data_IF_490425873247
#
_entry.id   IF_490425873247
#
_cell.length_a   1.000
_cell.length_b   1.000
_cell.length_c   1.000
_cell.angle_alpha   90.00
_cell.angle_beta   90.00
_cell.angle_gamma   90.00
#
_symmetry.space_group_name_H-M   'P 1'
#
loop_
_entity.id
_entity.type
_entity.pdbx_description
1 polymer ?
#
# COMPACT_ATOMS: atom_id res chain seq x y z
N UNK A 1 11.23 -31.94 25.01
CA UNK A 1 10.47 -31.48 24.55
C UNK A 1 11.31 -31.63 23.34
N UNK A 2 11.19 -32.33 22.05
CA UNK A 2 11.71 -32.01 20.25
C UNK A 2 10.68 -30.99 19.81
N UNK A 3 9.73 -30.38 20.05
CA UNK A 3 9.03 -29.56 19.61
C UNK A 3 9.37 -27.72 19.39
N UNK A 4 10.44 -27.58 20.57
CA UNK A 4 10.98 -26.53 20.04
C UNK A 4 12.17 -26.16 19.25
N UNK A 5 13.17 -27.44 18.98
CA UNK A 5 14.19 -27.74 18.73
C UNK A 5 14.47 -27.64 16.72
N UNK A 6 13.14 -27.86 16.25
CA UNK A 6 13.01 -27.93 15.47
C UNK A 6 12.03 -27.05 14.44
N UNK A 7 11.04 -26.26 15.59
CA UNK A 7 9.92 -25.14 14.79
C UNK A 7 10.26 -23.97 15.83
N UNK A 8 11.38 -23.27 15.62
CA UNK A 8 11.11 -21.72 16.42
C UNK A 8 10.35 -21.38 16.50
N UNK A 9 10.01 -20.14 17.57
CA UNK A 9 8.43 -19.23 17.66
C UNK A 9 9.04 -18.17 16.90
N UNK A 10 8.01 -18.10 16.03
CA UNK A 10 8.28 -16.50 14.85
C UNK A 10 8.44 -15.37 15.70
N UNK A 11 10.09 -15.00 15.60
CA UNK A 11 10.15 -13.59 16.27
C UNK A 11 10.46 -12.71 15.38
N UNK A 12 9.66 -11.62 16.36
CA UNK A 12 9.80 -9.67 15.44
C UNK A 12 11.41 -9.50 15.55
N UNK A 13 11.74 -9.12 14.71
CA UNK A 13 13.69 -9.05 14.31
C UNK A 13 13.68 -7.08 14.74
N UNK A 14 12.35 -6.79 15.24
CA UNK A 14 12.59 -5.20 15.35
C UNK A 14 12.30 -5.16 17.14
N UNK A 15 11.80 -5.89 17.80
CA UNK A 15 11.70 -5.91 19.07
C UNK A 15 11.80 -6.77 19.98
N UNK A 16 12.27 -8.22 19.42
CA UNK A 16 12.60 -9.74 19.72
C UNK A 16 11.00 -10.11 20.45
N UNK A 17 10.03 -9.24 20.30
CA UNK A 17 8.49 -10.15 20.77
C UNK A 17 8.42 -11.69 19.66
N UNK A 18 8.33 -12.57 20.56
CA UNK A 18 7.92 -13.88 19.84
C UNK A 18 6.47 -14.19 20.07
N UNK A 19 5.71 -15.03 18.65
CA UNK A 19 4.58 -15.27 18.59
C UNK A 19 4.47 -16.76 18.39
N UNK A 20 3.10 -17.02 18.44
CA UNK A 20 2.23 -18.18 18.29
C UNK A 20 1.94 -18.30 16.79
N UNK A 21 2.54 -17.51 16.24
CA UNK A 21 2.41 -17.95 14.34
C UNK A 21 3.32 -17.18 13.63
N UNK A 22 3.22 -17.17 12.34
CA UNK A 22 4.00 -16.34 11.21
C UNK A 22 2.67 -15.39 10.97
N UNK A 23 1.22 -15.44 11.59
CA UNK A 23 0.45 -14.58 10.67
C UNK A 23 0.24 -13.39 12.15
N UNK A 24 0.22 -13.67 13.58
CA UNK A 24 0.25 -13.28 14.11
C UNK A 24 1.60 -12.37 14.06
N UNK A 25 2.89 -12.79 14.18
CA UNK A 25 3.99 -11.80 13.64
C UNK A 25 3.62 -10.85 12.57
N UNK A 26 3.44 -11.42 11.73
CA UNK A 26 2.89 -10.17 10.56
C UNK A 26 1.84 -9.52 10.76
N UNK A 27 1.26 -9.57 11.58
CA UNK A 27 -0.37 -8.57 11.73
C UNK A 27 0.88 -7.78 13.15
N UNK A 28 1.62 -8.06 13.87
CA UNK A 28 2.68 -7.34 14.76
C UNK A 28 3.18 -6.14 13.93
N UNK A 29 4.04 -6.81 12.90
CA UNK A 29 5.20 -6.03 12.27
C UNK A 29 3.86 -5.08 11.77
N UNK A 30 3.12 -4.90 10.80
CA UNK A 30 2.29 -3.82 10.47
C UNK A 30 1.61 -3.00 11.70
N UNK A 31 1.45 -3.71 13.15
CA UNK A 31 0.70 -2.46 13.50
C UNK A 31 1.91 -2.06 14.24
N UNK A 32 3.07 -2.19 14.71
CA UNK A 32 3.72 -1.84 15.52
C UNK A 32 5.14 -1.34 14.61
N UNK A 33 5.72 -1.62 13.92
CA UNK A 33 6.71 -1.36 13.24
C UNK A 33 6.34 -0.69 11.32
N UNK A 34 4.95 -0.93 11.02
CA UNK A 34 5.24 -0.07 9.77
C UNK A 34 5.64 -0.86 8.44
N UNK A 35 6.21 -2.19 8.98
CA UNK A 35 7.23 -2.54 7.94
C UNK A 35 6.13 -3.21 7.50
N UNK A 36 5.14 -3.56 6.30
CA UNK A 36 4.78 -4.71 5.55
C UNK A 36 5.17 -4.75 4.35
N UNK A 37 5.65 -5.87 4.22
CA UNK A 37 6.54 -6.27 2.82
C UNK A 37 5.22 -7.20 2.00
N UNK A 38 4.79 -6.64 1.03
CA UNK A 38 4.17 -7.18 0.01
C UNK A 38 4.88 -7.43 -1.35
N UNK A 39 4.84 -8.93 -1.94
CA UNK A 39 5.36 -9.05 -3.21
C UNK A 39 5.04 -8.30 -4.20
N UNK A 40 5.97 -7.92 -5.21
CA UNK A 40 5.22 -7.59 -6.22
C UNK A 40 4.67 -8.16 -7.33
N UNK A 41 3.82 -7.81 -8.11
CA UNK A 41 3.17 -8.97 -8.52
C UNK A 41 4.15 -8.90 -10.08
N UNK A 42 5.14 -7.98 -10.26
CA UNK A 42 5.38 -7.69 -11.71
C UNK A 42 7.37 -8.21 -11.15
N UNK A 43 7.34 -9.35 -10.11
CA UNK A 43 8.67 -9.80 -9.54
C UNK A 43 9.43 -10.21 -10.64
N UNK A 44 8.80 -11.46 -11.53
CA UNK A 44 9.75 -11.65 -12.83
C UNK A 44 9.99 -10.90 -13.58
N UNK A 45 10.09 -9.34 -13.49
CA UNK A 45 10.52 -8.55 -14.70
C UNK A 45 11.79 -7.75 -13.87
N UNK A 46 12.22 -8.67 -13.15
CA UNK A 46 13.62 -8.20 -12.55
C UNK A 46 14.16 -7.34 -11.54
N UNK A 47 12.98 -7.22 -10.30
CA UNK A 47 13.57 -6.35 -8.96
C UNK A 47 13.08 -7.13 -7.91
N UNK A 48 13.23 -6.95 -6.72
CA UNK A 48 12.80 -7.34 -5.16
C UNK A 48 11.82 -7.84 -4.99
N UNK A 49 11.42 -9.21 -4.34
CA UNK A 49 10.70 -10.12 -3.87
C UNK A 49 9.77 -9.28 -2.98
N UNK A 50 10.23 -8.40 -2.52
CA UNK A 50 9.58 -7.99 -0.94
C UNK A 50 9.70 -6.15 -0.46
N UNK A 51 8.75 -5.56 -1.18
CA UNK A 51 8.61 -4.46 -0.98
C UNK A 51 7.84 -3.29 0.05
N UNK A 52 8.14 -2.14 0.68
CA UNK A 52 7.65 -1.93 2.34
C UNK A 52 6.15 -1.64 1.43
N UNK A 53 4.75 -1.85 1.85
CA UNK A 53 3.48 -1.65 1.35
C UNK A 53 3.10 -0.01 1.41
N UNK A 54 3.86 0.46 2.14
CA UNK A 54 3.93 2.47 1.95
C UNK A 54 4.21 2.72 0.76
N UNK A 55 5.33 1.84 0.38
CA UNK A 55 6.34 2.56 -0.76
C UNK A 55 6.25 1.74 -1.84
N UNK A 56 4.82 1.24 -2.00
CA UNK A 56 4.02 -0.04 -3.19
C UNK A 56 3.91 1.43 -4.52
N UNK A 57 3.16 2.29 -4.28
CA UNK A 57 2.68 3.32 -4.92
C UNK A 57 4.14 3.97 -5.43
N UNK A 58 5.20 4.43 -5.13
CA UNK A 58 6.85 4.50 -5.59
C UNK A 58 6.78 3.68 -6.25
N UNK A 59 6.98 2.39 -5.97
CA UNK A 59 7.43 1.32 -6.65
C UNK A 59 7.00 0.96 -8.09
N UNK A 60 6.21 1.27 -8.13
CA UNK A 60 4.99 1.11 -9.35
C UNK A 60 5.60 2.19 -10.38
N UNK A 61 6.18 3.15 -10.24
CA UNK A 61 6.56 4.52 -10.60
C UNK A 61 8.02 4.18 -11.13
N UNK A 62 8.45 3.22 -11.16
CA UNK A 62 9.50 3.67 -11.42
C UNK A 62 10.12 3.18 -12.38
N UNK A 63 10.42 3.58 -13.58
CA UNK A 63 11.23 3.51 -14.87
C UNK A 63 10.93 2.20 -15.29
N UNK A 64 11.76 1.30 -14.07
CA UNK A 64 11.27 -0.30 -14.46
C UNK A 64 10.48 -0.93 -14.45
N UNK A 65 9.41 -1.09 -13.50
CA UNK A 65 7.77 -0.98 -13.55
C UNK A 65 7.37 -0.66 -14.48
N UNK A 66 7.28 0.85 -14.87
CA UNK A 66 6.20 0.88 -15.98
C UNK A 66 6.51 0.90 -17.23
N UNK A 67 7.88 0.57 -17.87
CA UNK A 67 8.47 -0.25 -19.17
C UNK A 67 7.97 -1.73 -18.67
N UNK A 68 7.93 -2.96 -18.09
CA UNK A 68 7.67 -3.73 -17.52
C UNK A 68 5.93 -3.78 -18.11
N UNK A 69 4.97 -2.72 -17.66
CA UNK A 69 3.20 -2.66 -17.74
C UNK A 69 3.71 -2.31 -19.01
N UNK A 70 4.60 -1.36 -19.73
CA UNK A 70 4.43 -1.13 -20.78
C UNK A 70 4.37 -2.30 -21.89
N UNK A 71 5.32 -3.01 -21.70
CA UNK A 71 5.57 -4.24 -22.47
C UNK A 71 4.73 -5.51 -22.09
N UNK A 72 4.23 -5.73 -20.92
CA UNK A 72 3.12 -6.65 -20.70
C UNK A 72 1.99 -6.15 -21.58
N UNK A 73 1.68 -4.75 -21.56
CA UNK A 73 0.43 -4.16 -22.71
C UNK A 73 0.74 -4.44 -24.35
N UNK A 74 1.90 -3.78 -24.49
CA UNK A 74 2.15 -4.32 -26.04
C UNK A 74 2.05 -5.77 -26.23
N UNK A 75 2.81 -6.84 -25.35
CA UNK A 75 2.62 -7.82 -25.90
C UNK A 75 1.28 -8.24 -26.11
N UNK A 76 0.41 -8.02 -25.01
CA UNK A 76 -0.99 -8.38 -25.18
C UNK A 76 -2.14 -7.71 -26.50
N UNK A 77 -1.47 -6.07 -27.18
CA UNK A 77 -1.87 -5.80 -28.02
C UNK A 77 -1.51 -6.85 -29.88
N UNK A 78 0.36 -7.04 -29.93
CA UNK A 78 0.94 -7.28 -30.89
C UNK A 78 0.19 -8.71 -31.10
N UNK A 79 -0.52 -9.44 -30.37
CA UNK A 79 -1.22 -10.63 -30.43
C UNK A 79 -2.28 -10.52 -31.01
N UNK A 80 -2.99 -9.62 -30.90
CA UNK A 80 -4.36 -9.45 -31.98
C UNK A 80 -4.33 -8.94 -33.06
N UNK A 81 -2.86 -8.33 -33.71
CA UNK A 81 -2.83 -7.71 -35.00
C UNK A 81 -2.42 -8.84 -35.91
N UNK A 82 -1.72 -9.91 -35.94
CA UNK A 82 -1.07 -10.75 -36.44
C UNK A 82 -1.52 -12.34 -36.46
N UNK A 83 -2.89 -12.97 -35.97
CA UNK A 83 -3.54 -14.13 -36.01
C UNK A 83 -4.34 -14.26 -37.43
N UNK A 84 -4.19 -15.42 -38.09
CA UNK A 84 -4.65 -15.49 -39.53
C UNK A 84 -5.85 -16.43 -38.32
N UNK A 85 -7.19 -16.59 -38.78
CA UNK A 85 -8.31 -17.47 -38.37
C UNK A 85 -8.22 -18.77 -38.83
N UNK A 86 -8.18 -20.11 -38.43
CA UNK A 86 -9.20 -20.84 -37.82
C UNK A 86 -9.02 -21.67 -36.63
N UNK A 87 -7.80 -22.29 -36.29
CA UNK A 87 -8.06 -22.99 -35.40
C UNK A 87 -7.55 -21.86 -34.05
N UNK A 88 -7.13 -20.62 -34.30
CA UNK A 88 -6.82 -19.85 -33.26
C UNK A 88 -7.90 -19.44 -32.00
N UNK A 89 -8.79 -19.70 -32.30
CA UNK A 89 -10.23 -19.32 -31.50
C UNK A 89 -9.93 -19.33 -29.78
N UNK A 90 -9.74 -20.33 -29.58
CA UNK A 90 -9.62 -20.86 -28.40
C UNK A 90 -8.22 -20.80 -27.53
N UNK A 91 -7.40 -20.65 -28.44
CA UNK A 91 -6.12 -19.56 -28.07
C UNK A 91 -6.06 -18.32 -27.62
N UNK A 92 -7.20 -17.25 -28.29
CA UNK A 92 -7.43 -16.23 -28.33
C UNK A 92 -8.30 -15.73 -27.42
N UNK A 93 -9.30 -16.82 -26.64
CA UNK A 93 -10.52 -16.43 -25.87
C UNK A 93 -9.97 -16.90 -24.37
N UNK A 94 -8.55 -17.64 -24.18
CA UNK A 94 -7.71 -17.66 -23.37
C UNK A 94 -6.92 -16.48 -22.92
N UNK A 95 -6.48 -16.52 -24.00
CA UNK A 95 -5.70 -14.67 -23.56
C UNK A 95 -6.74 -13.41 -23.29
N UNK A 96 -8.06 -13.27 -24.06
CA UNK A 96 -8.36 -12.26 -23.45
C UNK A 96 -9.02 -12.47 -22.12
N UNK A 97 -9.30 -13.77 -21.85
CA UNK A 97 -9.77 -13.88 -20.51
C UNK A 97 -8.84 -13.80 -19.35
N UNK A 98 -7.57 -13.66 -19.66
CA UNK A 98 -6.42 -13.82 -18.86
C UNK A 98 -6.70 -11.67 -19.00
N UNK A 99 -6.66 -11.07 -19.97
CA UNK A 99 -6.79 -9.63 -20.06
C UNK A 99 -8.04 -9.02 -19.27
N UNK A 100 -9.06 -9.56 -19.71
CA UNK A 100 -10.15 -9.16 -18.32
C UNK A 100 -10.28 -9.30 -17.04
N UNK A 101 -9.45 -10.51 -16.68
CA UNK A 101 -8.76 -11.14 -15.11
C UNK A 101 -7.89 -9.96 -14.75
N UNK A 102 -6.73 -9.27 -15.64
CA UNK A 102 -5.92 -8.03 -15.05
C UNK A 102 -6.64 -6.66 -15.28
N UNK A 103 -8.11 -6.46 -16.22
CA UNK A 103 -8.77 -5.33 -15.87
C UNK A 103 -9.56 -5.23 -14.89
N UNK A 104 -10.11 -6.54 -14.38
CA UNK A 104 -10.64 -6.71 -12.82
C UNK A 104 -9.83 -6.20 -11.98
N UNK A 105 -8.76 -6.95 -11.54
CA UNK A 105 -7.65 -6.61 -10.36
C UNK A 105 -7.59 -5.06 -10.64
N UNK A 106 -7.04 -4.77 -11.27
CA UNK A 106 -7.31 -3.14 -11.52
C UNK A 106 -8.37 -2.14 -11.36
N UNK A 107 -9.43 -2.97 -11.50
CA UNK A 107 -10.41 -1.82 -11.39
C UNK A 107 -10.55 -2.53 -9.91
N UNK A 108 -10.54 -3.19 -9.03
CA UNK A 108 -10.32 -3.44 -7.64
C UNK A 108 -9.61 -2.65 -6.50
N UNK A 109 -8.06 -2.55 -7.68
CA UNK A 109 -6.81 -1.46 -7.34
C UNK A 109 -7.68 -0.38 -6.92
N UNK A 110 -7.83 0.38 -8.26
CA UNK A 110 -8.43 1.74 -7.85
C UNK A 110 -9.80 1.89 -7.25
N UNK A 111 -10.39 1.09 -7.03
CA UNK A 111 -11.68 1.69 -6.33
C UNK A 111 -10.54 1.68 -4.78
N UNK A 112 -10.07 0.73 -4.24
CA UNK A 112 -9.37 0.90 -3.00
C UNK A 112 -8.96 1.57 -3.09
N UNK A 113 -7.84 2.28 -4.09
CA UNK A 113 -7.02 3.63 -3.67
C UNK A 113 -8.12 4.99 -3.67
N UNK A 114 -9.40 4.78 -4.39
CA UNK A 114 -10.13 5.92 -3.96
C UNK A 114 -10.96 5.98 -2.88
N UNK A 115 -11.00 4.74 -2.24
CA UNK A 115 -11.58 4.71 -0.84
C UNK A 115 -10.65 5.25 0.08
N UNK A 116 -9.06 4.99 0.03
CA UNK A 116 -8.16 5.41 0.53
C UNK A 116 -7.84 7.10 0.58
N UNK A 117 -8.01 7.52 -0.68
CA UNK A 117 -8.00 8.87 -0.54
C UNK A 117 -9.21 9.96 0.16
N UNK A 118 -10.42 9.16 -0.24
CA UNK A 118 -11.50 9.47 0.28
C UNK A 118 -11.14 9.53 2.06
N UNK A 119 -11.01 8.01 3.07
CA UNK A 119 -10.60 8.59 3.88
C UNK A 119 -9.52 9.19 4.55
N UNK A 120 -8.47 9.82 3.55
CA UNK A 120 -7.15 10.60 4.27
C UNK A 120 -7.61 12.07 4.14
N UNK A 121 -8.88 12.30 3.02
CA UNK A 121 -9.86 13.60 3.42
C UNK A 121 -10.57 13.63 3.98
N UNK A 122 -11.00 12.87 4.62
CA UNK A 122 -11.46 12.92 6.02
C UNK A 122 -11.15 12.87 7.19
N UNK A 123 -9.44 12.04 7.16
CA UNK A 123 -9.16 12.58 8.48
C UNK A 123 -7.59 13.49 8.61
N UNK A 124 -7.86 14.54 7.45
CA UNK A 124 -7.26 16.07 6.77
C UNK A 124 -8.18 16.88 7.17
N UNK A 125 -9.59 16.64 7.31
CA UNK A 125 -10.57 17.48 7.73
C UNK A 125 -10.61 17.77 9.35
N UNK A 126 -10.33 16.79 10.18
CA UNK A 126 -10.74 16.39 11.11
C UNK A 126 -9.32 16.66 11.94
N UNK A 127 -8.11 16.89 11.41
CA UNK A 127 -7.17 17.24 11.97
C UNK A 127 -7.64 19.07 11.84
N UNK A 128 -7.60 19.39 10.50
CA UNK A 128 -7.81 21.06 10.18
C UNK A 128 -8.63 21.87 11.28
N UNK A 129 -9.53 20.98 11.60
CA UNK A 129 -10.65 21.61 12.74
C UNK A 129 -9.88 21.36 13.82
N UNK A 130 -9.08 20.38 14.87
CA UNK A 130 -8.14 20.43 15.82
C UNK A 130 -7.39 21.52 16.00
N UNK A 131 -6.51 21.59 14.42
CA UNK A 131 -5.74 22.68 14.75
C UNK A 131 -6.42 24.46 15.08
N UNK A 132 -7.38 24.67 14.39
CA UNK A 132 -8.16 25.66 14.18
C UNK A 132 -8.70 26.07 16.20
N UNK A 133 -9.15 24.47 16.47
CA UNK A 133 -9.14 24.96 17.90
C UNK A 133 -8.17 25.07 19.15
N UNK A 134 -7.34 24.25 18.89
CA UNK A 134 -5.76 25.10 19.56
C UNK A 134 -5.33 26.39 19.29
N UNK A 135 -5.26 26.60 17.96
CA UNK A 135 -5.28 27.98 17.55
C UNK A 135 -6.34 28.74 18.37
N UNK A 136 -7.40 28.98 18.27
CA UNK A 136 -8.31 29.38 19.29
C UNK A 136 -7.88 29.59 20.52
N UNK A 137 -7.85 27.91 21.51
CA UNK A 137 -7.55 28.25 22.93
C UNK A 137 -5.76 29.36 22.77
N UNK A 138 -4.88 28.98 22.23
CA UNK A 138 -4.10 29.68 22.36
C UNK A 138 -4.20 30.94 22.53
N UNK A 139 -4.95 31.70 21.52
CA UNK A 139 -5.72 32.96 21.21
C UNK A 139 -6.01 33.62 22.51
N UNK A 140 -6.66 32.63 23.25
CA UNK A 140 -7.47 33.38 24.41
C UNK A 140 -6.38 33.16 25.59
N UNK A 141 -5.61 32.29 25.69
CA UNK A 141 -4.70 32.25 26.76
C UNK A 141 -3.72 33.02 26.60
N UNK A 142 -3.21 33.50 25.76
CA UNK A 142 -2.65 34.92 25.63
C UNK A 142 -2.81 35.93 25.68
N UNK A 143 -4.52 35.94 25.25
CA UNK A 143 -5.12 37.41 26.11
C UNK A 143 -5.67 37.74 27.62
N UNK A 144 -5.70 36.09 27.94
CA UNK A 144 -5.50 36.42 29.29
C UNK A 144 -4.23 36.75 30.53
N UNK A 145 -3.22 36.34 29.36
CA UNK A 145 -2.01 36.37 29.81
C UNK A 145 -1.23 37.55 29.88
N UNK A 146 -1.79 38.37 28.91
CA UNK A 146 -1.46 39.98 28.50
C UNK A 146 -2.51 40.74 29.71
N UNK A 147 -3.72 40.42 30.10
CA UNK A 147 -4.50 41.07 30.55
C UNK A 147 -4.08 41.20 32.22
N UNK A 148 -3.43 39.98 32.63
CA UNK A 148 -3.48 39.76 34.26
C UNK A 148 -1.74 40.46 34.28
N UNK A 149 -0.69 40.43 33.25
CA UNK A 149 0.21 41.29 33.94
C UNK A 149 0.06 42.79 33.73
N UNK A 150 -1.30 43.34 32.92
CA UNK A 150 -1.50 44.52 33.10
C UNK A 150 -2.05 45.31 33.82
N UNK A 151 -2.34 44.07 35.15
CA UNK A 151 -3.35 44.21 36.66
C UNK A 151 -1.78 44.32 37.54
N UNK A 152 -0.79 44.42 37.45
CA UNK A 152 0.47 43.95 38.31
C UNK A 152 1.08 45.36 38.30
N UNK A 153 1.08 46.12 37.13
CA UNK A 153 1.80 47.10 37.25
C UNK A 153 0.81 48.64 37.42
#
# INVERSE_FOLDING_TARGET
DHLDQFHPKPTCEYCDKMFASADHLNVHKIAKHSVVTVCCHLKDYGRSNRINRFEMEAHYLTQEHQLAIINCIRNLLNIRINGHFEDESEIILSKLQKVYKTIDILVDGIQTLNNDVERHSNESCERQELIENLTRAISLLKLTCTKSNSSIN
#
